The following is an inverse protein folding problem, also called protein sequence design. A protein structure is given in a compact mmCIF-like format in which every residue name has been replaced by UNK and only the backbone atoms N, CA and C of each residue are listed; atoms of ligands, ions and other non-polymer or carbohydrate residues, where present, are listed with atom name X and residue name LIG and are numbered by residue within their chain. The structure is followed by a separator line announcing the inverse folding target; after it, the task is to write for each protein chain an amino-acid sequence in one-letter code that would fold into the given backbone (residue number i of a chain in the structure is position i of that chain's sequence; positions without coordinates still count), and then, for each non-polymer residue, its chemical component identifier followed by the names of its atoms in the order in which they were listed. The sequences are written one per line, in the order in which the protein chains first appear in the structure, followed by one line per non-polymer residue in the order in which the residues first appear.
data_IF_415424574800
#
_entry.id   IF_415424574800
#
_cell.length_a   1.000
_cell.length_b   1.000
_cell.length_c   1.000
_cell.angle_alpha   90.00
_cell.angle_beta   90.00
_cell.angle_gamma   90.00
#
_symmetry.space_group_name_H-M   'P 1'
#
loop_
_entity.id
_entity.type
_entity.pdbx_description
1 polymer ?
#
# COMPACT_ATOMS: atom_id res chain seq x y z
N UNK A 1 -14.25 -78.83 29.60
CA UNK A 1 -15.21 -77.59 28.83
C UNK A 1 -14.11 -76.53 28.23
N UNK A 2 -14.32 -75.93 26.75
CA UNK A 2 -13.41 -74.70 26.20
C UNK A 2 -13.69 -73.32 26.42
N UNK A 3 -13.21 -73.02 27.30
CA UNK A 3 -13.79 -71.42 27.39
C UNK A 3 -13.40 -70.51 25.86
N UNK A 4 -14.24 -70.15 25.34
CA UNK A 4 -14.25 -68.92 24.29
C UNK A 4 -13.86 -67.63 25.22
N UNK A 5 -12.66 -67.00 24.55
CA UNK A 5 -12.08 -65.65 25.35
C UNK A 5 -13.45 -64.86 24.44
N UNK A 6 -13.30 -63.52 24.94
CA UNK A 6 -14.30 -62.48 23.85
C UNK A 6 -13.55 -61.86 22.93
N UNK A 7 -14.20 -60.69 22.37
CA UNK A 7 -13.13 -60.45 21.47
C UNK A 7 -12.33 -59.06 22.24
N UNK A 8 -11.22 -59.58 22.68
CA UNK A 8 -9.90 -58.65 22.77
C UNK A 8 -9.97 -57.46 22.52
N UNK A 9 -10.08 -56.92 23.32
CA UNK A 9 -10.19 -55.26 23.76
C UNK A 9 -8.85 -54.27 23.08
N UNK A 10 -8.92 -53.43 22.26
CA UNK A 10 -7.75 -53.30 21.42
C UNK A 10 -6.39 -52.88 22.13
N UNK A 11 -4.98 -53.26 21.75
CA UNK A 11 -3.95 -52.72 22.83
C UNK A 11 -4.18 -51.13 23.00
N UNK A 12 -3.63 -50.79 23.97
CA UNK A 12 -3.29 -49.17 24.44
C UNK A 12 -2.44 -48.55 23.24
N UNK A 13 -1.35 -49.17 22.51
CA UNK A 13 -0.85 -49.01 22.11
C UNK A 13 -1.27 -48.63 20.58
N UNK A 14 -2.14 -49.71 20.16
CA UNK A 14 -3.15 -49.30 18.84
C UNK A 14 -4.38 -47.95 18.83
N UNK A 15 -4.49 -48.15 20.34
CA UNK A 15 -5.21 -46.50 20.66
C UNK A 15 -4.46 -45.50 20.31
N UNK A 16 -3.55 -45.19 20.90
CA UNK A 16 -2.20 -44.13 20.18
C UNK A 16 -2.11 -43.81 19.70
N UNK A 17 -1.63 -45.16 18.69
CA UNK A 17 -1.57 -44.82 17.37
C UNK A 17 -2.59 -44.16 16.55
N UNK A 18 -3.77 -44.86 16.77
CA UNK A 18 -4.79 -44.21 16.08
C UNK A 18 -5.16 -42.47 16.39
N UNK A 19 -5.51 -42.66 17.80
CA UNK A 19 -5.16 -40.72 18.12
C UNK A 19 -4.19 -40.19 17.64
N UNK A 20 -3.04 -40.70 17.58
CA UNK A 20 -1.77 -39.51 16.84
C UNK A 20 -1.48 -39.83 15.21
N UNK A 21 -2.67 -40.74 14.91
CA UNK A 21 -3.40 -40.68 13.12
C UNK A 21 -4.28 -39.77 12.91
N UNK A 22 -5.12 -39.68 13.64
CA UNK A 22 -6.82 -39.11 13.55
C UNK A 22 -5.97 -37.35 13.86
N UNK A 23 -5.08 -36.98 15.05
CA UNK A 23 -5.11 -35.80 14.97
C UNK A 23 -3.76 -35.20 13.94
N UNK A 24 -3.34 -35.85 13.20
CA UNK A 24 -2.45 -35.73 11.99
C UNK A 24 -3.16 -35.16 10.27
N UNK A 25 -4.66 -35.77 10.60
CA UNK A 25 -5.65 -35.75 9.51
C UNK A 25 -5.40 -34.72 8.83
N UNK A 26 -5.47 -33.80 7.82
CA UNK A 26 -5.63 -33.00 7.27
C UNK A 26 -7.45 -32.39 7.41
N UNK A 27 -8.27 -31.87 7.84
CA UNK A 27 -9.55 -31.10 7.58
C UNK A 27 -9.21 -30.26 6.66
N UNK A 28 -10.77 -30.31 5.45
CA UNK A 28 -10.28 -29.13 4.45
C UNK A 28 -11.17 -28.41 4.91
N UNK A 29 -11.21 -27.11 4.39
CA UNK A 29 -12.04 -25.65 4.73
C UNK A 29 -13.67 -26.12 4.40
N UNK A 30 -13.93 -27.10 3.77
CA UNK A 30 -15.61 -27.08 3.69
C UNK A 30 -15.69 -28.42 4.41
N UNK A 31 -15.14 -28.99 4.90
CA UNK A 31 -15.04 -30.10 5.80
C UNK A 31 -14.96 -29.57 7.60
N UNK A 32 -14.39 -28.98 7.52
CA UNK A 32 -14.58 -27.99 8.84
C UNK A 32 -15.60 -27.10 8.95
N UNK A 33 -16.13 -26.08 8.09
CA UNK A 33 -17.75 -25.85 7.87
C UNK A 33 -18.92 -26.71 8.03
N UNK A 34 -18.90 -27.88 7.43
CA UNK A 34 -19.90 -28.61 7.77
C UNK A 34 -20.20 -29.03 8.92
N UNK A 35 -18.73 -29.55 9.66
CA UNK A 35 -18.88 -29.90 11.31
C UNK A 35 -19.12 -28.58 12.13
N UNK A 36 -18.94 -27.68 11.87
CA UNK A 36 -19.26 -26.26 12.52
C UNK A 36 -20.61 -25.82 12.56
N UNK A 37 -21.59 -26.15 11.41
CA UNK A 37 -22.51 -25.43 10.95
C UNK A 37 -23.73 -26.91 11.33
N UNK A 38 -23.08 -27.92 11.42
CA UNK A 38 -24.04 -29.02 12.18
C UNK A 38 -24.07 -29.13 13.91
N UNK A 39 -22.47 -28.45 14.35
CA UNK A 39 -22.84 -28.54 15.74
C UNK A 39 -23.82 -27.18 16.12
N UNK A 40 -24.12 -25.61 14.67
CA UNK A 40 -24.47 -24.91 14.82
C UNK A 40 -26.13 -25.70 14.95
N UNK A 41 -26.38 -26.50 14.65
CA UNK A 41 -28.00 -26.93 14.33
C UNK A 41 -28.36 -27.12 15.73
N UNK A 42 -27.46 -27.78 16.60
CA UNK A 42 -28.13 -28.24 17.91
C UNK A 42 -28.75 -29.69 17.57
N UNK A 43 -28.85 -30.55 16.63
CA UNK A 43 -29.50 -31.52 16.70
C UNK A 43 -28.82 -32.89 17.40
N UNK A 44 -27.59 -32.76 17.20
CA UNK A 44 -26.35 -33.64 18.50
C UNK A 44 -25.88 -32.66 19.46
N UNK A 45 -25.39 -33.35 20.78
CA UNK A 45 -24.40 -32.82 21.47
C UNK A 45 -22.98 -32.81 21.04
N UNK A 46 -22.39 -31.42 21.29
CA UNK A 46 -20.74 -31.25 21.19
C UNK A 46 -20.09 -32.21 21.43
N UNK A 47 -20.17 -32.76 22.02
CA UNK A 47 -19.10 -34.28 22.52
C UNK A 47 -19.72 -35.12 21.92
N UNK A 48 -20.73 -35.60 21.53
CA UNK A 48 -21.17 -36.35 20.13
C UNK A 48 -20.96 -36.55 18.71
N UNK A 49 -20.93 -35.17 18.36
CA UNK A 49 -19.94 -34.52 17.17
C UNK A 49 -18.86 -34.90 17.12
N UNK A 50 -18.40 -34.72 18.02
CA UNK A 50 -16.81 -34.75 18.24
C UNK A 50 -16.30 -36.19 18.41
N UNK A 51 -17.11 -37.01 18.81
CA UNK A 51 -16.74 -38.67 18.40
C UNK A 51 -16.83 -39.14 17.25
N UNK A 52 -18.01 -38.62 16.59
CA UNK A 52 -18.37 -39.09 15.13
C UNK A 52 -17.67 -38.59 14.03
N UNK A 53 -16.76 -37.37 14.32
CA UNK A 53 -15.56 -37.08 13.34
C UNK A 53 -14.61 -37.75 13.66
N UNK A 54 -14.76 -37.77 14.98
CA UNK A 54 -13.14 -37.89 15.71
C UNK A 54 -12.23 -36.76 15.62
N UNK A 55 -12.95 -35.98 16.43
CA UNK A 55 -11.83 -34.55 16.72
C UNK A 55 -12.10 -34.15 17.98
N UNK A 56 -11.45 -33.66 18.62
CA UNK A 56 -11.05 -33.30 19.73
C UNK A 56 -12.21 -31.69 20.19
N UNK A 57 -12.75 -31.28 20.81
CA UNK A 57 -13.68 -30.55 21.13
C UNK A 57 -12.76 -29.23 21.24
N UNK A 58 -11.48 -28.85 21.55
CA UNK A 58 -10.82 -27.64 21.21
C UNK A 58 -10.92 -27.28 19.97
N UNK A 59 -10.75 -27.84 18.72
CA UNK A 59 -10.52 -28.01 17.18
C UNK A 59 -12.21 -27.61 16.74
N UNK A 60 -13.36 -27.54 17.19
CA UNK A 60 -14.90 -27.57 17.20
C UNK A 60 -14.65 -25.99 17.56
N UNK A 61 -14.56 -25.52 18.81
CA UNK A 61 -14.45 -24.68 19.41
C UNK A 61 -13.48 -23.51 18.62
N UNK A 62 -12.35 -23.78 18.49
CA UNK A 62 -11.24 -23.01 17.48
C UNK A 62 -12.37 -22.75 16.18
N UNK A 63 -13.03 -23.66 15.46
CA UNK A 63 -13.77 -23.05 13.95
C UNK A 63 -14.67 -22.77 14.35
N UNK A 64 -15.50 -22.70 15.19
CA UNK A 64 -16.71 -21.78 15.40
C UNK A 64 -16.59 -20.76 15.57
N UNK A 65 -15.18 -20.37 16.58
CA UNK A 65 -15.04 -18.56 16.80
C UNK A 65 -14.82 -18.15 15.39
N UNK A 66 -13.30 -19.03 14.93
CA UNK A 66 -13.00 -18.28 13.45
C UNK A 66 -14.15 -18.05 12.19
N UNK A 67 -15.02 -19.11 12.11
CA UNK A 67 -16.25 -19.11 11.61
C UNK A 67 -17.35 -17.68 12.02
N UNK A 68 -17.44 -17.83 13.23
CA UNK A 68 -18.16 -16.64 13.81
C UNK A 68 -17.79 -15.30 13.26
N UNK A 69 -16.64 -15.40 14.07
CA UNK A 69 -15.59 -13.92 13.86
C UNK A 69 -15.29 -13.39 12.31
N UNK A 70 -15.33 -14.17 11.61
CA UNK A 70 -15.37 -13.95 9.72
C UNK A 70 -16.70 -13.29 9.84
N UNK A 71 -17.73 -14.05 9.83
CA UNK A 71 -19.07 -13.79 9.30
C UNK A 71 -19.11 -12.14 9.51
N UNK A 72 -19.08 -11.85 11.29
CA UNK A 72 -19.47 -10.95 11.52
C UNK A 72 -18.53 -10.12 10.61
N UNK A 73 -17.26 -10.11 10.88
CA UNK A 73 -15.91 -8.82 9.68
C UNK A 73 -16.79 -8.70 8.60
N UNK A 74 -17.30 -9.38 7.91
CA UNK A 74 -18.25 -9.40 6.45
C UNK A 74 -19.23 -8.55 6.58
N UNK A 75 -19.96 -8.80 7.07
CA UNK A 75 -21.64 -8.21 8.03
C UNK A 75 -21.37 -6.88 7.89
N UNK A 76 -19.73 -6.51 9.10
CA UNK A 76 -19.39 -5.29 9.25
C UNK A 76 -18.81 -4.46 8.72
N UNK A 77 -17.94 -5.00 7.43
CA UNK A 77 -17.25 -5.23 6.37
C UNK A 77 -18.58 -3.87 5.14
N UNK A 78 -19.50 -4.99 5.37
CA UNK A 78 -20.53 -4.48 4.04
C UNK A 78 -21.06 -2.94 4.55
N UNK A 79 -21.77 -3.04 5.70
CA UNK A 79 -21.92 -2.11 6.40
C UNK A 79 -21.06 -0.41 6.61
N UNK A 80 -19.78 -0.88 6.56
CA UNK A 80 -18.84 -0.01 6.41
C UNK A 80 -18.36 0.10 4.98
N UNK A 81 -18.37 -0.28 4.07
CA UNK A 81 -18.34 0.39 2.36
C UNK A 81 -19.55 0.80 2.11
N UNK A 82 -20.92 0.77 2.85
CA UNK A 82 -22.39 1.03 1.97
C UNK A 82 -22.11 2.34 3.19
N UNK A 83 -21.64 2.53 3.98
CA UNK A 83 -21.51 4.12 4.83
C UNK A 83 -20.20 4.66 4.18
N UNK A 84 -19.05 4.22 3.66
CA UNK A 84 -18.18 4.40 2.76
C UNK A 84 -18.47 5.51 1.67
N UNK A 85 -19.97 5.14 1.04
CA UNK A 85 -19.79 5.11 -0.53
C UNK A 85 -20.48 6.72 -1.16
N UNK A 86 -21.25 7.35 0.19
CA UNK A 86 -21.21 8.79 0.39
C UNK A 86 -20.13 9.30 0.64
N UNK A 87 -19.65 9.75 1.62
CA UNK A 87 -17.90 10.14 1.59
C UNK A 87 -17.37 10.36 0.40
N UNK A 88 -17.16 8.99 0.01
CA UNK A 88 -16.34 8.82 -1.28
C UNK A 88 -16.45 9.55 -2.17
N UNK A 89 -17.80 9.76 -2.56
CA UNK A 89 -18.68 10.56 -3.90
C UNK A 89 -18.50 11.62 -3.69
N UNK A 90 -18.67 12.09 -2.46
CA UNK A 90 -19.00 13.85 -1.95
C UNK A 90 -16.81 14.51 -2.17
N UNK A 91 -16.24 13.24 -1.47
CA UNK A 91 -14.94 13.68 -1.63
C UNK A 91 -14.26 13.61 -3.21
N UNK A 92 -15.10 13.12 -3.82
CA UNK A 92 -14.33 12.59 -5.30
C UNK A 92 -14.73 13.94 -6.18
N UNK A 93 -15.91 14.68 -5.65
CA UNK A 93 -16.52 15.67 -6.05
C UNK A 93 -15.85 17.17 -5.83
N UNK A 94 -15.29 17.32 -4.57
CA UNK A 94 -14.56 18.21 -3.75
C UNK A 94 -13.30 17.75 -4.60
N UNK A 95 -12.61 17.44 -4.58
CA UNK A 95 -10.95 16.87 -5.13
C UNK A 95 -11.59 17.45 -7.23
N UNK A 96 -12.44 16.99 -7.62
CA UNK A 96 -12.61 17.71 -8.54
C UNK A 96 -12.78 19.29 -8.86
N UNK A 97 -13.80 20.05 -8.31
CA UNK A 97 -13.72 21.26 -7.83
C UNK A 97 -12.50 21.75 -7.74
N UNK A 98 -11.93 21.46 -6.71
CA UNK A 98 -10.45 21.72 -6.59
C UNK A 98 -9.32 21.90 -7.24
N UNK A 99 -9.49 21.13 -8.05
CA UNK A 99 -8.83 20.41 -9.69
C UNK A 99 -8.98 21.86 -10.80
N UNK A 100 -10.18 22.10 -10.59
CA UNK A 100 -10.75 22.91 -11.21
C UNK A 100 -10.11 24.71 -11.05
N UNK A 101 -10.31 25.19 -10.00
CA UNK A 101 -9.96 25.84 -9.50
C UNK A 101 -8.23 26.24 -9.59
N UNK A 102 -7.93 25.32 -9.30
CA UNK A 102 -6.10 25.06 -9.62
C UNK A 102 -5.80 25.30 -10.85
N UNK A 103 -6.51 25.01 -11.59
CA UNK A 103 -6.07 25.13 -13.04
C UNK A 103 -6.49 26.31 -13.44
N UNK A 104 -7.42 26.94 -13.13
CA UNK A 104 -7.67 28.52 -13.59
C UNK A 104 -6.71 28.93 -12.98
N UNK A 105 -6.23 29.19 -11.41
CA UNK A 105 -5.94 29.87 -11.11
C UNK A 105 -4.25 30.04 -11.37
N UNK A 106 -3.75 28.76 -11.89
CA UNK A 106 -2.73 28.44 -12.59
C UNK A 106 -2.73 28.77 -14.27
N UNK A 107 -3.56 29.40 -15.01
CA UNK A 107 -3.65 29.88 -16.16
C UNK A 107 -3.70 31.37 -15.82
N UNK A 108 -4.37 31.45 -14.83
CA UNK A 108 -4.43 33.34 -14.31
C UNK A 108 -3.05 33.92 -14.17
N UNK A 109 -1.88 32.96 -13.09
CA UNK A 109 -0.80 33.07 -13.07
C UNK A 109 -0.04 33.16 -14.31
N UNK A 110 -0.07 32.39 -14.98
CA UNK A 110 0.96 32.38 -16.11
C UNK A 110 0.45 33.48 -16.99
N UNK A 111 -0.62 33.90 -17.19
CA UNK A 111 -1.18 35.13 -17.85
C UNK A 111 -0.46 36.59 -16.89
N UNK A 112 -0.55 37.06 -15.83
CA UNK A 112 -0.38 37.83 -15.05
C UNK A 112 1.50 37.63 -15.17
N UNK A 113 2.20 36.78 -14.86
CA UNK A 113 3.79 36.39 -15.21
C UNK A 113 3.59 36.54 -16.99
N UNK A 114 3.07 36.92 -18.03
CA UNK A 114 3.00 37.04 -19.47
C UNK A 114 2.83 38.42 -19.39
N UNK A 115 2.15 39.30 -18.33
CA UNK A 115 1.92 40.75 -18.70
C UNK A 115 2.42 41.59 -17.50
N UNK A 116 2.85 40.91 -16.78
CA UNK A 116 3.44 41.63 -15.52
C UNK A 116 4.76 41.47 -14.99
N UNK A 117 5.53 39.96 -15.88
CA UNK A 117 6.23 39.53 -15.36
C UNK A 117 7.48 40.52 -16.19
N UNK A 118 8.37 40.83 -15.18
CA UNK A 118 9.39 41.70 -15.94
C UNK A 118 10.20 41.98 -17.36
N UNK A 119 9.91 42.86 -18.03
CA UNK A 119 10.65 43.93 -19.41
C UNK A 119 11.99 43.97 -18.77
N UNK A 120 12.49 44.04 -19.92
CA UNK A 120 14.13 44.60 -19.68
C UNK A 120 15.17 44.47 -18.72
N UNK A 121 15.06 43.73 -17.40
CA UNK A 121 16.70 44.17 -16.85
C UNK A 121 17.38 43.23 -17.59
N UNK A 122 17.21 41.88 -17.84
CA UNK A 122 17.85 40.94 -18.19
C UNK A 122 19.09 41.13 -20.04
N UNK A 123 18.13 42.34 -20.35
CA UNK A 123 18.73 43.08 -21.53
C UNK A 123 19.49 44.15 -21.95
N UNK A 124 18.83 45.18 -21.12
CA UNK A 124 19.89 46.32 -21.08
C UNK A 124 21.18 46.19 -20.27
N UNK A 125 21.41 45.71 -18.80
CA UNK A 125 22.41 45.12 -18.33
C UNK A 125 23.80 44.12 -19.15
N UNK A 126 22.69 43.23 -20.49
CA UNK A 126 23.35 42.57 -21.29
C UNK A 126 24.49 43.47 -22.21
N UNK A 127 23.97 44.92 -22.65
CA UNK A 127 24.52 45.53 -23.52
C UNK A 127 25.28 46.08 -23.42
N UNK A 128 24.95 46.57 -21.75
CA UNK A 128 26.48 47.63 -21.17
C UNK A 128 27.68 46.78 -20.65
N UNK A 129 27.36 45.26 -20.22
CA UNK A 129 28.51 44.59 -19.77
C UNK A 129 29.46 43.60 -21.04
N UNK A 130 28.67 43.62 -22.35
CA UNK A 130 29.67 43.48 -23.32
C UNK A 130 30.26 44.94 -24.02
N UNK A 131 29.61 46.19 -24.12
CA UNK A 131 30.20 47.02 -24.62
C UNK A 131 31.03 47.49 -23.26
N UNK A 132 31.13 47.52 -22.36
CA UNK A 132 31.97 47.55 -21.02
C UNK A 132 33.46 46.39 -21.38
N UNK A 133 33.20 45.48 -21.71
CA UNK A 133 34.22 44.26 -21.89
C UNK A 133 34.82 44.77 -22.83
N UNK A 134 34.27 44.97 -24.12
CA UNK A 134 34.99 45.35 -25.62
C UNK A 134 35.74 46.53 -25.15
N UNK A 135 35.33 47.51 -24.07
CA UNK A 135 36.13 49.12 -24.22
C UNK A 135 37.38 48.96 -23.14
N UNK A 136 37.14 47.82 -22.11
CA UNK A 136 38.52 47.38 -21.66
C UNK A 136 39.44 46.39 -22.66
N UNK A 137 38.99 45.87 -23.08
CA UNK A 137 40.14 45.20 -24.22
C UNK A 137 40.60 45.99 -24.95
N UNK A 138 39.90 47.20 -25.30
CA UNK A 138 40.48 48.24 -26.36
C UNK A 138 41.54 48.96 -25.59
N UNK A 139 41.87 49.01 -24.31
CA UNK A 139 42.87 49.79 -23.27
C UNK A 139 43.75 48.66 -22.67
N UNK A 140 43.34 47.42 -22.73
CA UNK A 140 45.04 46.83 -22.57
C UNK A 140 45.79 46.29 -23.50
N UNK A 141 45.54 46.47 -24.88
CA UNK A 141 46.80 46.68 -25.98
C UNK A 141 47.56 47.65 -26.11
N UNK A 142 48.83 47.67 -25.06
CA UNK A 142 50.28 47.89 -25.43
C UNK A 142 50.99 47.28 -24.39
N UNK A 143 52.63 47.15 -24.54
CA UNK A 143 53.45 47.79 -25.74
C UNK A 143 53.94 46.65 -27.00
N UNK A 144 54.19 46.94 -27.92
CA UNK A 144 55.47 46.70 -28.63
C UNK A 144 55.75 47.27 -29.99
N UNK A 145 57.05 47.36 -29.96
CA UNK A 145 58.05 48.38 -31.48
C UNK A 145 57.23 49.88 -31.16
N UNK A 146 57.97 50.95 -31.36
CA UNK A 146 59.33 51.09 -31.93
C UNK A 146 59.56 52.61 -31.61
N UNK A 147 60.60 53.38 -31.18
CA UNK A 147 61.99 53.08 -31.14
C UNK A 147 63.24 53.92 -30.23
N UNK A 148 64.00 53.88 -29.61
CA UNK A 148 64.72 55.06 -29.52
C UNK A 148 65.81 54.97 -30.47
N UNK A 149 65.73 56.31 -31.03
CA UNK A 149 66.77 56.90 -31.44
C UNK A 149 66.36 58.23 -32.38
N UNK A 150 67.18 59.09 -32.39
CA UNK A 150 67.44 60.26 -33.37
C UNK A 150 66.15 61.22 -33.65
N UNK A 151 66.33 62.64 -33.32
CA UNK A 151 65.94 63.96 -33.99
C UNK A 151 66.38 64.79 -33.33
N UNK A 152 67.19 65.82 -33.90
CA UNK A 152 67.71 66.77 -32.73
C UNK A 152 69.15 66.33 -32.15
N UNK A 153 70.53 66.69 -32.02
CA UNK A 153 71.23 67.58 -33.04
C UNK A 153 70.50 69.15 -33.18
N UNK A 154 71.14 69.81 -31.59
CA UNK A 154 71.72 71.20 -31.27
C UNK A 154 72.68 71.04 -30.25
#
# INVERSE_FOLDING_TARGET
MKQKSGPGKASADQVLKDIRRQTRRRYSAEEKIRIVLEGLRGEENISELCRREGIAASMYYGWSKEFLEAGKRRLAGDTARAATSGEVKDLRREAGALKEAVADLTLENRLLKKTYGPPLCKRFLRCDLVSLRQRIRSRETVPAKMEIRTFWSS
#
